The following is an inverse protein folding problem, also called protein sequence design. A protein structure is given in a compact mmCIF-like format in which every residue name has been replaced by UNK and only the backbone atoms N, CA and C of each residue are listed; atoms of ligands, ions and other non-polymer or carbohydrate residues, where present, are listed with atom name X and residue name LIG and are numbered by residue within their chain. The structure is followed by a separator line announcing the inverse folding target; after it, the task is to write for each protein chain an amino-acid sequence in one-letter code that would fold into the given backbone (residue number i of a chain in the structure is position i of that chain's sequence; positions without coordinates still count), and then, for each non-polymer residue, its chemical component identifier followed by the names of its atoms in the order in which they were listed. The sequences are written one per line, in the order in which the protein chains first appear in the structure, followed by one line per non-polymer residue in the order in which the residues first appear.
data_IF_326621964008
#
_entry.id   IF_326621964008
#
_cell.length_a   1.000
_cell.length_b   1.000
_cell.length_c   1.000
_cell.angle_alpha   90.00
_cell.angle_beta   90.00
_cell.angle_gamma   90.00
#
_symmetry.space_group_name_H-M   'P 1'
#
loop_
_entity.id
_entity.type
_entity.pdbx_description
1 polymer ?
#
# COMPACT_ATOMS: atom_id res chain seq x y z
N UNK A 1 -15.15 -0.87 29.28
CA UNK A 1 -15.82 -1.53 27.70
C UNK A 1 -14.98 -0.06 27.04
N UNK A 2 -13.51 -0.10 26.15
CA UNK A 2 -12.99 1.35 25.79
C UNK A 2 -13.36 1.54 24.59
N UNK A 3 -14.35 0.45 23.71
CA UNK A 3 -15.03 0.71 22.51
C UNK A 3 -15.16 2.54 22.08
N UNK A 4 -14.57 2.79 21.45
CA UNK A 4 -14.47 4.50 20.59
C UNK A 4 -13.38 5.50 21.13
N UNK A 5 -12.88 4.63 21.99
CA UNK A 5 -11.81 5.43 22.66
C UNK A 5 -10.18 6.03 21.74
N UNK A 6 -9.80 7.18 21.94
CA UNK A 6 -8.83 7.08 20.66
C UNK A 6 -7.72 6.36 20.55
N UNK A 7 -7.43 5.47 21.85
CA UNK A 7 -6.49 4.25 21.64
C UNK A 7 -7.10 3.08 21.64
N UNK A 8 -7.84 2.84 21.33
CA UNK A 8 -9.24 1.81 20.82
C UNK A 8 -8.34 2.32 19.16
N UNK A 9 -8.98 3.55 18.86
CA UNK A 9 -8.59 3.96 17.20
C UNK A 9 -7.38 3.53 16.56
N UNK A 10 -6.38 4.05 17.39
CA UNK A 10 -4.76 4.07 17.16
C UNK A 10 -4.56 2.33 17.62
N UNK A 11 -4.99 1.51 18.33
CA UNK A 11 -4.43 -0.24 18.05
C UNK A 11 -5.51 -0.34 16.63
N UNK A 12 -6.49 -0.18 16.83
CA UNK A 12 -6.87 -0.52 14.94
C UNK A 12 -6.08 -0.01 14.07
N UNK A 13 -5.75 1.10 13.88
CA UNK A 13 -5.17 1.70 12.98
C UNK A 13 -3.24 0.65 12.96
N UNK A 14 -2.91 1.01 13.89
CA UNK A 14 -1.67 -0.34 14.25
C UNK A 14 -1.96 -1.70 14.20
N UNK A 15 -2.81 -2.54 13.90
CA UNK A 15 -3.40 -3.54 14.04
C UNK A 15 -3.56 -3.71 12.69
N UNK A 16 -4.25 -3.23 11.88
CA UNK A 16 -4.32 -2.79 10.16
C UNK A 16 -2.85 -2.91 9.67
N UNK A 17 -2.09 -2.07 9.82
CA UNK A 17 -0.59 -1.80 9.34
C UNK A 17 -0.44 -3.26 9.54
N UNK A 18 0.09 -3.71 10.66
CA UNK A 18 0.11 -4.68 10.76
C UNK A 18 -0.10 -6.41 10.70
N UNK A 19 -0.96 -6.17 9.61
CA UNK A 19 -1.21 -7.12 9.27
C UNK A 19 -0.97 -6.47 7.22
N UNK A 20 -1.59 -5.78 6.99
CA UNK A 20 -0.53 -5.75 5.89
C UNK A 20 1.46 -5.96 5.65
N UNK A 21 1.27 -5.00 6.72
CA UNK A 21 3.00 -5.63 6.30
C UNK A 21 3.05 -7.04 6.55
N UNK A 22 2.54 -8.03 7.45
CA UNK A 22 2.50 -9.27 6.98
C UNK A 22 1.58 -9.65 5.74
N UNK A 23 0.55 -9.39 5.59
CA UNK A 23 0.18 -10.02 3.73
C UNK A 23 1.15 -9.35 2.84
N UNK A 24 1.92 -8.81 2.82
CA UNK A 24 2.59 -8.37 2.39
C UNK A 24 3.98 -9.45 2.03
N UNK A 25 4.80 -9.21 3.68
CA UNK A 25 5.42 -10.39 3.51
C UNK A 25 5.25 -11.70 2.94
N UNK A 26 4.24 -12.08 3.30
CA UNK A 26 3.21 -13.28 2.92
C UNK A 26 3.47 -13.64 1.47
N UNK A 27 3.15 -12.28 0.65
CA UNK A 27 2.47 -12.20 -1.00
C UNK A 27 3.78 -12.09 -1.63
N UNK A 28 5.14 -11.88 -1.19
CA UNK A 28 6.29 -11.60 -1.85
C UNK A 28 6.96 -12.96 -1.83
N UNK A 29 6.65 -13.59 -0.92
CA UNK A 29 6.87 -15.31 -1.41
C UNK A 29 6.65 -15.91 -2.39
N UNK A 30 5.83 -15.47 -3.30
CA UNK A 30 4.84 -15.84 -4.31
C UNK A 30 4.62 -14.72 -5.36
N UNK A 31 5.22 -15.53 -6.90
CA UNK A 31 5.57 -14.42 -7.70
C UNK A 31 3.87 -14.52 -8.65
N UNK A 32 2.92 -15.39 -8.17
CA UNK A 32 1.20 -15.04 -8.84
C UNK A 32 0.95 -14.05 -7.44
N UNK A 33 1.61 -13.36 -6.71
CA UNK A 33 1.18 -12.24 -5.50
C UNK A 33 1.96 -11.26 -5.94
N UNK A 34 2.66 -10.96 -6.76
CA UNK A 34 3.45 -9.73 -7.09
C UNK A 34 2.78 -8.45 -7.04
N UNK A 35 1.75 -8.51 -7.45
CA UNK A 35 0.59 -7.47 -7.63
C UNK A 35 -0.27 -7.35 -6.48
N UNK A 36 -0.44 -8.45 -5.47
CA UNK A 36 -0.65 -7.82 -4.66
C UNK A 36 0.34 -7.50 -3.05
N UNK A 37 1.22 -7.94 -3.44
CA UNK A 37 2.46 -7.04 -2.64
C UNK A 37 2.57 -5.84 -3.10
N UNK A 38 2.84 -5.25 -4.11
CA UNK A 38 2.43 -4.37 -4.63
C UNK A 38 1.96 -3.09 -4.21
N UNK A 39 0.44 -3.52 -4.14
CA UNK A 39 -0.75 -2.90 -3.78
C UNK A 39 -0.59 -2.60 -2.43
N UNK A 40 -0.33 -3.72 -1.44
CA UNK A 40 0.07 -3.11 -0.28
C UNK A 40 1.13 -2.40 0.07
N UNK A 41 2.06 -2.33 -0.08
CA UNK A 41 3.42 -1.38 -0.20
C UNK A 41 2.64 0.21 -0.54
N UNK A 42 1.76 -0.12 -1.49
CA UNK A 42 1.28 1.56 -1.76
C UNK A 42 0.38 1.88 -0.80
N UNK A 43 -0.29 0.90 -0.68
CA UNK A 43 -1.19 1.21 0.74
C UNK A 43 -1.01 1.57 2.07
N UNK A 44 0.20 0.89 2.25
CA UNK A 44 1.19 1.68 3.29
C UNK A 44 1.87 2.84 3.23
N UNK A 45 1.52 3.68 1.88
CA UNK A 45 1.94 4.88 2.17
C UNK A 45 1.35 6.43 2.46
N UNK A 46 -0.13 5.57 3.15
CA UNK A 46 -1.15 6.15 3.45
C UNK A 46 -1.16 6.21 5.17
N UNK A 47 0.43 5.30 5.69
CA UNK A 47 0.59 5.67 7.05
C UNK A 47 1.59 6.25 7.72
N UNK A 48 2.34 6.69 6.66
CA UNK A 48 3.83 7.36 6.76
C UNK A 48 3.81 8.36 7.88
N UNK A 49 2.62 8.75 8.81
CA UNK A 49 2.86 9.26 9.92
C UNK A 49 2.69 8.22 11.06
N UNK A 50 3.04 7.31 10.85
CA UNK A 50 3.05 6.10 11.89
C UNK A 50 4.50 5.19 11.32
N UNK A 51 4.72 5.39 10.28
CA UNK A 51 5.96 4.12 9.70
C UNK A 51 6.32 5.00 8.89
N UNK A 52 7.93 5.05 8.84
CA UNK A 52 8.78 5.71 8.63
C UNK A 52 8.54 6.03 6.68
N UNK A 53 8.82 7.08 6.44
CA UNK A 53 8.41 7.47 5.41
C UNK A 53 9.44 6.93 3.89
N UNK A 54 10.72 7.75 4.06
CA UNK A 54 11.77 7.38 3.62
C UNK A 54 12.09 5.51 2.93
N UNK A 55 11.37 4.55 4.23
CA UNK A 55 11.41 3.03 4.10
C UNK A 55 10.04 3.15 2.89
N UNK A 56 8.95 3.52 3.23
CA UNK A 56 7.89 3.00 2.78
C UNK A 56 7.37 3.21 1.37
N UNK A 57 8.19 4.84 0.72
CA UNK A 57 8.69 5.07 -0.50
C UNK A 57 9.46 4.32 -1.25
N UNK A 58 10.51 4.00 -0.79
CA UNK A 58 11.13 3.35 -1.47
C UNK A 58 11.27 1.39 -1.64
N UNK A 59 9.84 1.21 -0.47
CA UNK A 59 9.41 -0.39 -1.10
C UNK A 59 8.13 0.04 -1.89
N UNK A 60 7.23 1.08 -1.78
CA UNK A 60 6.19 1.16 -2.92
C UNK A 60 6.79 1.41 -4.41
N UNK A 61 8.16 2.23 -4.32
CA UNK A 61 8.44 2.36 -5.33
C UNK A 61 8.84 1.48 -6.37
N UNK A 62 10.08 0.30 -5.42
CA UNK A 62 10.25 -0.59 -5.90
C UNK A 62 9.27 -1.93 -6.26
N UNK A 63 8.48 -1.99 -5.71
CA UNK A 63 7.45 -2.71 -5.55
C UNK A 63 6.61 -2.43 -7.14
N UNK A 64 6.09 -1.38 -7.30
CA UNK A 64 5.32 -0.71 -8.66
C UNK A 64 6.49 -1.28 -9.50
N UNK A 65 7.91 -1.13 -9.63
CA UNK A 65 8.48 -1.08 -10.47
C UNK A 65 8.41 -2.61 -11.28
N UNK A 66 8.83 -3.35 -10.19
CA UNK A 66 8.63 -4.64 -10.43
C UNK A 66 7.68 -5.38 -11.24
N UNK A 67 6.68 -4.67 -10.62
CA UNK A 67 5.38 -5.43 -11.34
C UNK A 67 4.86 -4.33 -12.85
N UNK A 68 5.82 -3.37 -13.03
CA UNK A 68 6.11 -2.84 -14.16
C UNK A 68 5.07 -1.43 -14.07
N UNK A 69 4.47 -0.96 -13.55
CA UNK A 69 4.13 0.11 -12.94
C UNK A 69 4.68 1.55 -12.88
N UNK A 70 5.60 2.23 -13.91
CA UNK A 70 6.29 2.73 -14.31
C UNK A 70 6.27 4.16 -13.86
N UNK A 71 4.90 4.75 -13.97
CA UNK A 71 4.57 6.12 -13.22
C UNK A 71 4.38 6.17 -12.09
N UNK A 72 3.93 5.60 -11.52
CA UNK A 72 3.80 5.28 -10.16
C UNK A 72 5.61 4.70 -9.30
N UNK A 73 6.01 3.97 -10.22
CA UNK A 73 7.31 3.63 -9.66
C UNK A 73 8.08 4.73 -9.49
N UNK A 74 8.39 5.35 -10.96
CA UNK A 74 8.83 7.06 -11.06
C UNK A 74 8.49 8.10 -9.60
N UNK A 75 7.29 8.06 -9.37
CA UNK A 75 6.73 9.11 -8.47
C UNK A 75 7.34 8.55 -7.13
N UNK A 76 7.06 7.82 -6.71
CA UNK A 76 7.38 7.04 -5.37
C UNK A 76 8.91 7.21 -5.03
N UNK A 77 9.68 7.02 -5.93
CA UNK A 77 11.02 6.75 -6.21
C UNK A 77 11.80 8.34 -5.77
N UNK A 78 11.04 8.90 -7.02
CA UNK A 78 11.86 10.52 -6.77
C UNK A 78 11.43 11.15 -5.11
N UNK A 79 10.39 10.31 -4.93
CA UNK A 79 9.85 11.52 -3.27
C UNK A 79 10.67 10.43 -2.46
N UNK A 80 11.33 9.70 -2.80
CA UNK A 80 12.26 8.67 -1.87
C UNK A 80 13.01 9.14 -1.55
N UNK A 81 13.90 9.75 -2.87
CA UNK A 81 14.97 10.47 -2.80
C UNK A 81 15.04 11.94 -2.01
N UNK A 82 13.81 13.21 -2.51
CA UNK A 82 13.39 13.72 -1.81
C UNK A 82 13.24 13.50 -0.29
N UNK A 83 12.92 12.49 0.52
CA UNK A 83 12.78 12.20 1.92
C UNK A 83 14.52 12.13 2.49
N UNK A 84 14.92 11.27 1.78
CA UNK A 84 16.00 11.46 2.34
C UNK A 84 17.35 12.29 2.57
N UNK A 85 17.56 13.16 1.27
CA UNK A 85 17.58 14.51 1.61
C UNK A 85 17.26 15.64 2.47
N UNK A 86 15.82 15.49 2.56
CA UNK A 86 14.99 16.21 4.00
C UNK A 86 15.28 15.50 5.26
N UNK A 87 15.96 14.49 5.67
CA UNK A 87 15.85 13.44 6.78
C UNK A 87 17.94 13.83 6.63
N UNK A 88 18.83 14.59 5.92
CA UNK A 88 20.12 14.61 6.11
C UNK A 88 19.73 16.21 6.30
N UNK A 89 19.24 17.07 6.25
CA UNK A 89 19.05 18.00 6.38
C UNK A 89 17.79 18.57 7.59
N UNK A 90 17.37 17.42 7.76
CA UNK A 90 16.38 17.59 9.29
C UNK A 90 15.07 18.60 8.95
N UNK A 91 14.83 19.14 7.77
CA UNK A 91 13.37 19.89 7.58
C UNK A 91 12.45 18.88 6.05
N UNK A 92 11.70 19.31 6.26
CA UNK A 92 10.52 18.91 5.11
C UNK A 92 10.17 20.17 4.06
N UNK A 93 10.37 21.17 4.07
CA UNK A 93 10.29 22.04 4.00
C UNK A 93 10.24 22.52 2.32
N UNK A 94 11.26 22.06 2.10
CA UNK A 94 11.81 22.25 0.71
C UNK A 94 11.44 21.09 -0.22
N UNK A 95 10.28 19.98 0.00
CA UNK A 95 9.57 18.85 -0.51
C UNK A 95 8.11 19.51 -1.19
N UNK A 96 8.73 19.45 -2.59
CA UNK A 96 7.80 19.85 -3.60
C UNK A 96 6.17 18.61 -3.41
N UNK A 97 4.90 18.70 -3.33
CA UNK A 97 4.02 17.80 -3.28
C UNK A 97 3.01 17.93 -4.28
N UNK A 98 3.56 18.56 -5.39
CA UNK A 98 2.33 18.93 -6.69
C UNK A 98 1.49 17.37 -6.91
N UNK A 99 2.61 16.05 -7.00
CA UNK A 99 2.32 14.97 -7.38
C UNK A 99 1.63 13.84 -6.89
N UNK A 100 1.17 14.09 -5.52
CA UNK A 100 0.29 14.06 -4.31
C UNK A 100 -1.10 14.66 -3.82
N UNK A 101 -0.55 15.72 -4.69
CA UNK A 101 -2.47 16.50 -4.77
C UNK A 101 -3.40 15.64 -4.91
N UNK A 102 -4.59 15.76 -4.62
CA UNK A 102 -5.84 14.59 -4.81
C UNK A 102 -5.44 13.48 -4.41
N UNK A 103 -4.57 13.08 -3.40
CA UNK A 103 -4.05 11.63 -2.69
C UNK A 103 -4.99 11.80 -1.28
N UNK A 104 -4.75 10.95 -0.69
CA UNK A 104 -4.91 9.95 0.79
C UNK A 104 -3.09 10.34 1.34
N UNK A 105 -2.19 9.97 0.39
CA UNK A 105 -0.86 9.68 1.08
C UNK A 105 -0.08 11.42 1.71
N UNK A 106 0.04 11.33 3.26
CA UNK A 106 0.39 12.21 4.01
C UNK A 106 1.36 13.14 3.54
N UNK A 107 1.54 14.32 3.52
CA UNK A 107 2.61 15.30 2.94
C UNK A 107 3.67 15.43 4.64
N UNK A 108 2.86 16.14 5.57
CA UNK A 108 3.82 15.94 6.81
C UNK A 108 3.83 14.61 7.81
N UNK A 109 5.23 13.95 7.66
CA UNK A 109 5.57 12.72 8.42
C UNK A 109 6.48 12.99 9.24
N UNK A 110 6.85 11.74 10.13
CA UNK A 110 8.43 11.77 11.32
C UNK A 110 8.83 11.82 10.36
N UNK A 111 10.05 12.63 10.74
CA UNK A 111 11.57 12.48 9.86
C UNK A 111 12.13 11.26 10.89
N UNK A 112 12.34 10.16 10.69
CA UNK A 112 13.35 9.47 11.37
C UNK A 112 14.93 9.95 11.87
N UNK A 113 15.23 9.56 12.86
CA UNK A 113 16.72 10.18 12.76
C UNK A 113 17.78 9.70 12.21
N UNK A 114 17.82 8.55 11.48
CA UNK A 114 18.83 8.07 10.11
C UNK A 114 17.55 7.57 9.15
N UNK A 115 18.31 7.72 7.81
CA UNK A 115 17.72 7.16 7.00
C UNK A 115 17.73 5.69 7.17
N UNK A 116 17.10 5.07 6.71
CA UNK A 116 16.32 3.15 6.33
C UNK A 116 16.74 2.57 5.14
N UNK A 117 17.07 3.15 4.68
CA UNK A 117 17.78 2.63 3.32
C UNK A 117 19.30 2.56 3.14
N UNK A 118 19.85 1.52 2.70
CA UNK A 118 21.82 2.16 2.46
C UNK A 118 21.60 3.23 1.19
N UNK A 119 23.17 3.58 1.47
CA UNK A 119 23.43 4.61 0.78
C UNK A 119 23.57 4.13 -1.01
N UNK A 120 24.18 2.45 -1.05
CA UNK A 120 24.02 1.46 -2.27
C UNK A 120 23.13 1.79 -2.76
N UNK A 121 21.78 1.31 -1.92
CA UNK A 121 20.11 1.25 -2.69
C UNK A 121 19.89 2.50 -2.93
N UNK A 122 20.34 3.61 -1.97
CA UNK A 122 20.06 4.97 -2.64
C UNK A 122 20.65 5.25 -4.34
N UNK A 123 21.55 4.98 -4.29
CA UNK A 123 22.94 5.82 -5.55
C UNK A 123 22.21 4.40 -6.65
N UNK A 124 21.84 3.44 -6.32
CA UNK A 124 21.07 2.49 -7.42
C UNK A 124 19.36 2.88 -7.92
N UNK A 125 18.88 3.65 -7.05
CA UNK A 125 17.26 4.10 -7.28
C UNK A 125 17.76 5.79 -8.18
N UNK A 126 19.07 6.59 -7.60
CA UNK A 126 19.33 7.69 -8.19
C UNK A 126 19.28 7.23 -9.37
N UNK A 127 20.17 6.71 -9.97
CA UNK A 127 20.77 6.16 -11.41
C UNK A 127 19.66 5.98 -11.89
N UNK A 128 18.70 4.95 -11.26
CA UNK A 128 17.79 4.55 -12.02
C UNK A 128 16.22 6.12 -12.54
N UNK A 129 16.45 6.63 -11.75
CA UNK A 129 15.25 7.88 -11.25
C UNK A 129 16.01 9.06 -12.59
N UNK A 130 17.35 8.99 -12.70
CA UNK A 130 18.12 9.73 -13.38
C UNK A 130 18.03 9.37 -14.96
N UNK A 131 17.95 7.88 -15.20
CA UNK A 131 18.11 7.45 -16.47
C UNK A 131 16.45 7.90 -17.03
N UNK A 132 15.31 7.34 -16.22
CA UNK A 132 14.29 7.24 -16.65
C UNK A 132 13.60 9.01 -16.84
N UNK A 133 14.30 9.98 -15.75
CA UNK A 133 13.94 11.40 -16.29
C UNK A 133 14.53 11.98 -17.88
N UNK A 134 15.49 11.23 -18.06
CA UNK A 134 16.50 11.60 -19.25
C UNK A 134 15.41 10.60 -20.57
N UNK A 135 14.81 9.86 -20.65
CA UNK A 135 13.79 8.82 -21.69
C UNK A 135 13.00 9.71 -21.96
N UNK A 136 12.17 10.70 -20.39
CA UNK A 136 11.09 11.42 -21.14
C UNK A 136 9.84 10.90 -21.35
N UNK A 137 9.34 9.39 -21.34
CA UNK A 137 8.31 8.83 -22.19
C UNK A 137 7.12 8.69 -20.79
N UNK A 138 7.49 8.98 -19.76
CA UNK A 138 6.62 8.77 -18.64
C UNK A 138 5.86 10.00 -18.57
N UNK A 139 4.85 9.92 -18.54
CA UNK A 139 3.98 11.06 -18.48
C UNK A 139 3.88 11.80 -16.89
N UNK A 140 4.56 11.19 -15.79
CA UNK A 140 4.51 11.31 -14.93
C UNK A 140 3.33 11.84 -13.99
N UNK A 141 2.38 10.71 -13.87
CA UNK A 141 0.88 10.98 -13.33
C UNK A 141 0.47 9.74 -12.44
N UNK A 142 -0.25 10.13 -11.71
CA UNK A 142 -0.56 8.86 -10.70
C UNK A 142 -2.07 8.31 -11.23
N UNK A 143 -2.32 7.06 -11.81
CA UNK A 143 -3.34 6.27 -12.18
C UNK A 143 -4.68 6.67 -11.39
N UNK A 144 -5.75 6.77 -12.10
CA UNK A 144 -6.85 7.13 -11.61
C UNK A 144 -7.76 6.09 -11.80
N UNK A 145 -8.70 5.76 -10.59
CA UNK A 145 -10.02 5.10 -10.94
C UNK A 145 -11.53 5.66 -11.39
N UNK A 146 -12.39 4.47 -11.49
CA UNK A 146 -13.86 5.21 -11.99
C UNK A 146 -14.41 6.31 -11.24
N UNK A 147 -13.87 6.85 -9.95
CA UNK A 147 -14.16 8.01 -9.40
C UNK A 147 -13.13 9.25 -9.79
N UNK A 148 -12.19 9.10 -10.52
CA UNK A 148 -11.75 10.23 -11.23
C UNK A 148 -10.58 10.87 -10.12
N UNK A 149 -9.83 9.83 -8.98
CA UNK A 149 -9.17 10.04 -8.33
C UNK A 149 -7.90 8.82 -8.00
N UNK A 150 -6.75 9.24 -7.19
CA UNK A 150 -6.17 8.32 -7.54
C UNK A 150 -5.97 7.06 -7.07
N UNK A 151 -6.03 6.08 -7.41
CA UNK A 151 -6.42 4.47 -7.32
C UNK A 151 -6.18 3.59 -6.41
N UNK A 152 -5.35 4.15 -5.24
CA UNK A 152 -5.09 3.52 -4.35
C UNK A 152 -5.71 4.26 -2.77
N UNK A 153 -6.66 5.36 -3.19
CA UNK A 153 -7.02 6.34 -2.72
C UNK A 153 -8.07 5.76 -1.77
N UNK A 154 -8.11 5.86 -1.34
CA UNK A 154 -10.16 5.58 -0.15
C UNK A 154 -10.95 6.50 -0.35
N UNK A 155 -10.54 8.03 -0.14
CA UNK A 155 -11.43 8.79 -0.20
C UNK A 155 -11.48 9.61 -2.29
N UNK A 156 -12.71 9.98 -2.22
CA UNK A 156 -12.36 10.26 -3.46
C UNK A 156 -12.36 11.65 -3.58
N UNK A 157 -11.37 12.72 -4.00
CA UNK A 157 -11.14 14.06 -3.87
C UNK A 157 -12.29 14.61 -4.13
N UNK A 158 -13.22 14.35 -5.13
CA UNK A 158 -14.27 15.19 -5.74
C UNK A 158 -14.92 15.27 -5.19
N UNK A 159 -15.67 14.58 -4.30
CA UNK A 159 -17.00 14.10 -3.73
C UNK A 159 -16.85 13.96 -2.33
N UNK A 160 -15.40 13.75 -1.28
CA UNK A 160 -15.49 13.54 -0.32
C UNK A 160 -15.92 11.79 0.23
N UNK A 161 -16.06 11.01 -0.63
CA UNK A 161 -16.66 9.64 0.09
C UNK A 161 -15.51 8.61 0.51
N UNK A 162 -15.74 8.18 1.31
CA UNK A 162 -14.99 7.34 1.74
C UNK A 162 -15.58 5.40 1.05
N UNK A 163 -14.31 5.20 1.11
CA UNK A 163 -14.33 3.74 0.58
C UNK A 163 -13.45 2.89 1.97
N UNK A 164 -14.19 2.02 1.85
CA UNK A 164 -13.53 0.71 2.95
C UNK A 164 -11.82 0.11 2.10
N UNK A 165 -10.67 -0.13 2.58
CA UNK A 165 -9.81 -0.91 2.60
C UNK A 165 -9.74 -1.94 2.36
N UNK A 166 -9.39 -2.27 1.05
CA UNK A 166 -9.83 -4.37 0.89
C UNK A 166 -8.64 -4.94 2.10
N UNK A 167 -8.93 -5.55 2.68
CA UNK A 167 -7.82 -6.49 3.77
C UNK A 167 -6.70 -7.23 2.43
N UNK A 168 -7.12 -7.65 1.87
CA UNK A 168 -5.84 -7.92 0.95
C UNK A 168 -4.52 -7.25 0.25
N UNK A 169 -5.03 -6.04 -0.06
CA UNK A 169 -4.63 -4.84 -0.99
C UNK A 169 -4.10 -3.57 -0.51
N UNK A 170 -4.79 -3.02 0.75
CA UNK A 170 -5.49 -2.01 0.93
C UNK A 170 -6.10 -0.99 0.28
N UNK A 171 -5.84 -1.62 -1.31
CA UNK A 171 -6.71 -0.42 -2.35
C UNK A 171 -8.21 -0.41 -1.85
N UNK A 172 -8.74 0.76 -2.51
CA UNK A 172 -10.43 0.95 -2.10
C UNK A 172 -10.85 -0.34 -2.74
N UNK A 173 -12.20 -1.06 -2.26
CA UNK A 173 -13.55 -1.14 -2.20
C UNK A 173 -14.68 -1.08 -2.95
N UNK A 174 -14.50 -0.50 -4.44
CA UNK A 174 -15.51 0.01 -5.23
C UNK A 174 -16.27 -0.71 -5.65
N UNK A 175 -16.31 -1.64 -6.11
CA UNK A 175 -17.38 -2.97 -6.49
C UNK A 175 -16.97 -4.29 -6.40
N UNK A 176 -17.73 -5.34 -6.61
CA UNK A 176 -17.66 -6.56 -6.59
C UNK A 176 -16.91 -7.18 -5.38
N UNK A 177 -17.58 -6.86 -4.17
CA UNK A 177 -17.01 -6.71 -2.55
C UNK A 177 -17.08 -8.33 -2.35
N UNK A 178 -15.96 -8.87 -1.42
CA UNK A 178 -16.25 -9.97 -0.47
C UNK A 178 -16.42 -9.20 1.02
N UNK A 179 -17.91 -9.16 1.96
CA UNK A 179 -17.83 -8.87 2.81
C UNK A 179 -17.90 -10.04 3.96
N UNK A 180 -16.89 -9.32 5.50
CA UNK A 180 -16.42 -10.42 6.18
C UNK A 180 -17.87 -10.40 7.13
N UNK A 181 -17.60 -11.18 8.36
CA UNK A 181 -18.97 -11.22 9.33
C UNK A 181 -18.47 -10.24 10.12
N UNK A 182 -17.79 -9.86 10.23
CA UNK A 182 -17.10 -8.23 11.22
C UNK A 182 -17.28 -7.22 10.34
N UNK A 183 -18.36 -6.30 10.65
CA UNK A 183 -18.83 -5.02 9.74
C UNK A 183 -17.24 -4.34 9.77
N UNK A 184 -17.30 -3.56 8.77
CA UNK A 184 -16.31 -2.71 8.34
C UNK A 184 -14.86 -3.28 7.49
N UNK A 185 -14.91 -4.84 7.50
CA UNK A 185 -13.96 -5.76 7.21
C UNK A 185 -14.51 -6.25 5.28
N UNK A 186 -14.00 -5.63 4.37
CA UNK A 186 -14.12 -6.36 3.32
C UNK A 186 -12.98 -6.21 2.28
N UNK A 187 -13.12 -7.06 1.47
CA UNK A 187 -11.66 -7.28 -0.08
C UNK A 187 -12.53 -7.01 -1.06
N UNK A 188 -11.69 -6.54 -2.28
CA UNK A 188 -12.06 -6.95 -3.27
C UNK A 188 -11.90 -8.31 -3.92
N UNK A 189 -13.19 -9.01 -4.70
CA UNK A 189 -12.97 -10.35 -4.66
C UNK A 189 -12.19 -10.96 -5.76
N UNK A 190 -11.78 -10.23 -6.63
CA UNK A 190 -10.83 -10.31 -7.59
C UNK A 190 -9.27 -10.57 -6.49
N UNK A 191 -8.94 -10.22 -6.04
CA UNK A 191 -7.70 -10.06 -5.33
C UNK A 191 -7.83 -11.03 -4.38
N UNK A 192 -9.07 -11.24 -3.54
CA UNK A 192 -9.33 -12.65 -2.63
C UNK A 192 -9.52 -13.67 -3.62
N UNK A 193 -10.19 -14.00 -4.46
CA UNK A 193 -9.79 -15.10 -5.07
C UNK A 193 -8.48 -15.39 -5.51
N UNK A 194 -7.66 -14.80 -5.99
CA UNK A 194 -5.99 -14.48 -6.02
C UNK A 194 -5.49 -15.18 -5.03
N UNK A 195 -5.47 -14.37 -3.84
CA UNK A 195 -4.81 -15.05 -2.46
C UNK A 195 -5.38 -16.12 -1.92
N UNK A 196 -6.67 -16.66 -2.05
CA UNK A 196 -6.84 -18.21 -1.52
C UNK A 196 -6.38 -18.92 -2.74
N UNK A 197 -6.29 -18.27 -4.03
CA UNK A 197 -5.99 -20.04 -5.06
C UNK A 197 -4.34 -19.66 -4.62
N UNK A 198 -3.42 -19.00 -4.92
CA UNK A 198 -1.81 -18.83 -4.16
C UNK A 198 -2.01 -19.67 -3.28
N UNK A 199 -2.39 -19.43 -1.82
CA UNK A 199 -2.34 -20.06 -0.88
C UNK A 199 -2.77 -22.01 -0.98
N UNK A 200 -3.77 -21.86 -1.50
CA UNK A 200 -3.83 -23.71 -2.11
C UNK A 200 -2.65 -23.99 -2.45
N UNK A 201 -2.34 -23.03 -3.73
CA UNK A 201 -1.44 -23.70 -4.64
C UNK A 201 -0.48 -23.80 -4.28
N UNK A 202 0.40 -23.03 -3.30
CA UNK A 202 1.91 -22.65 -2.61
C UNK A 202 1.94 -23.77 -1.72
N UNK A 203 0.87 -24.02 -0.87
CA UNK A 203 0.88 -24.16 0.52
C UNK A 203 2.01 -23.34 1.64
N UNK A 204 2.37 -22.27 1.09
CA UNK A 204 2.88 -21.19 1.73
C UNK A 204 2.65 -21.04 3.10
N UNK A 205 3.43 -21.76 4.19
CA UNK A 205 2.95 -21.14 5.64
C UNK A 205 2.88 -19.91 6.24
N UNK A 206 3.35 -18.96 5.38
CA UNK A 206 3.08 -17.57 5.94
C UNK A 206 1.70 -17.02 4.88
N UNK A 207 1.38 -17.81 3.82
CA UNK A 207 0.04 -17.08 3.39
C UNK A 207 -1.08 -17.52 4.84
N UNK A 208 -0.61 -19.16 5.00
CA UNK A 208 -1.94 -19.81 5.25
C UNK A 208 -2.26 -18.78 7.03
N UNK A 209 -1.18 -18.69 7.77
CA UNK A 209 -1.38 -17.86 8.37
C UNK A 209 -1.54 -16.65 8.32
N UNK A 210 -1.48 -15.68 7.59
CA UNK A 210 -2.40 -14.59 7.02
C UNK A 210 -3.79 -14.77 6.97
N UNK A 211 -4.22 -16.23 6.55
CA UNK A 211 -5.60 -16.34 6.60
C UNK A 211 -6.37 -16.86 7.63
N UNK A 212 -5.51 -17.61 8.52
CA UNK A 212 -5.76 -17.73 9.82
C UNK A 212 -5.97 -16.42 10.40
N UNK A 213 -5.16 -15.45 10.83
CA UNK A 213 -5.26 -14.40 11.51
C UNK A 213 -6.59 -13.79 10.62
N UNK A 214 -6.29 -13.52 9.33
CA UNK A 214 -7.96 -12.57 8.54
C UNK A 214 -9.69 -13.97 9.08
N UNK A 215 -9.59 -15.16 8.90
CA UNK A 215 -10.64 -15.55 10.10
C UNK A 215 -10.67 -15.25 11.29
N UNK A 216 -9.59 -15.32 12.34
CA UNK A 216 -10.07 -15.10 13.77
C UNK A 216 -10.63 -13.92 13.83
N UNK A 217 -9.76 -12.55 12.93
CA UNK A 217 -9.95 -11.11 13.30
C UNK A 217 -11.28 -10.62 12.76
N UNK A 218 -12.05 -11.43 11.71
CA UNK A 218 -12.96 -11.05 11.06
C UNK A 218 -13.99 -11.84 10.93
N UNK A 219 -14.01 -12.57 12.37
CA UNK A 219 -15.14 -13.60 12.86
C UNK A 219 -15.67 -14.67 11.64
N UNK A 220 -14.44 -15.62 11.23
CA UNK A 220 -14.83 -16.36 9.89
C UNK A 220 -14.39 -15.62 8.98
N UNK A 221 -14.12 -16.87 7.82
CA UNK A 221 -13.91 -16.59 6.51
C UNK A 221 -15.34 -16.53 5.72
N UNK A 222 -15.07 -15.99 4.58
CA UNK A 222 -16.55 -15.64 4.31
C UNK A 222 -17.35 -16.70 3.30
N UNK A 223 -18.48 -17.22 2.55
CA UNK A 223 -18.48 -18.32 2.15
C UNK A 223 -18.22 -18.56 0.66
N UNK A 224 -17.91 -19.27 1.01
CA UNK A 224 -17.30 -19.40 -0.81
C UNK A 224 -18.32 -19.77 -1.22
N UNK A 225 -19.10 -18.70 -1.87
CA UNK A 225 -20.27 -18.99 -2.89
C UNK A 225 -19.30 -18.74 -4.46
N UNK A 226 -18.72 -20.11 -4.77
CA UNK A 226 -18.16 -20.48 -6.40
C UNK A 226 -19.26 -20.66 -7.36
N UNK A 227 -20.12 -19.24 -7.39
CA UNK A 227 -21.11 -19.58 -8.46
C UNK A 227 -19.71 -19.41 -10.17
N UNK A 228 -19.45 -20.64 -10.05
CA UNK A 228 -19.42 -20.64 -12.07
C UNK A 228 -20.42 -20.49 -12.81
N UNK A 229 -20.67 -19.57 -13.59
CA UNK A 229 -21.66 -19.75 -14.57
C UNK A 229 -20.29 -19.31 -15.81
#
# INVERSE_FOLDING_TARGET
NEANSPAHEEFETMLLISHYYATRSAAQSIKQLETVAAKLSISLLRHTEIIPADKAFYEAGTAAKAVGWQNMAFIFLNRFLDLTDAIEEGSLDALDHSDFQNTDIPFEVPLPAKPHISEDQREEIRDWVLTVSMDQRLEQVLPQDERDTYEASLVAASTGVHSLPCLITGYPVLRNKVEFKCPGKEANKESWNKFLMAVKMSHSPPCQDVLKFISQWCGGLPSTSFSFQ
#
